data_IF_569726849636
#
_entry.id   IF_569726849636
#
_cell.length_a   1.000
_cell.length_b   1.000
_cell.length_c   1.000
_cell.angle_alpha   90.00
_cell.angle_beta   90.00
_cell.angle_gamma   90.00
#
_symmetry.space_group_name_H-M   'P 1'
#
loop_
_entity.id
_entity.type
_entity.pdbx_description
1 polymer ?
#
# COMPACT_ATOMS: atom_id res chain seq x y z
N UNK A 1 -10.54 -29.30 17.57
CA UNK A 1 -11.13 -28.27 16.39
C UNK A 1 -10.75 -27.50 16.39
N UNK A 2 -9.22 -26.59 16.10
CA UNK A 2 -8.65 -25.25 15.73
C UNK A 2 -9.51 -24.53 14.94
N UNK A 3 -10.91 -23.95 15.43
CA UNK A 3 -11.53 -22.73 15.09
C UNK A 3 -10.71 -22.02 13.79
N UNK A 4 -11.22 -22.60 12.62
CA UNK A 4 -10.05 -21.44 11.63
C UNK A 4 -10.83 -20.01 11.83
N UNK A 5 -10.19 -19.51 12.94
CA UNK A 5 -10.26 -17.75 12.70
C UNK A 5 -9.49 -17.33 11.46
N UNK A 6 -9.88 -16.61 10.75
CA UNK A 6 -9.72 -15.99 9.22
C UNK A 6 -8.83 -15.07 9.92
N UNK A 7 -7.02 -15.09 9.45
CA UNK A 7 -6.38 -14.00 9.64
C UNK A 7 -7.07 -12.72 9.66
N UNK A 8 -6.43 -11.85 10.35
CA UNK A 8 -7.29 -10.17 10.64
C UNK A 8 -8.74 -10.26 10.47
N UNK A 9 -9.65 -11.55 11.51
CA UNK A 9 -10.74 -10.80 12.11
C UNK A 9 -11.09 -9.66 12.70
N UNK A 10 -10.59 -8.79 13.45
CA UNK A 10 -10.53 -7.71 14.42
C UNK A 10 -10.60 -6.38 13.18
N UNK A 11 -10.34 -6.69 12.30
CA UNK A 11 -10.07 -5.59 11.39
C UNK A 11 -11.76 -5.02 10.76
N UNK A 12 -11.83 -3.88 11.12
CA UNK A 12 -13.20 -3.22 11.66
C UNK A 12 -13.27 -1.91 9.95
N UNK A 13 -14.11 -2.63 8.97
CA UNK A 13 -14.25 -1.24 7.79
C UNK A 13 -15.05 -0.40 8.15
N UNK A 14 -14.41 1.01 8.07
CA UNK A 14 -15.50 1.74 8.22
C UNK A 14 -16.63 1.84 6.57
N UNK A 15 -17.89 2.13 6.09
CA UNK A 15 -18.54 2.12 5.28
C UNK A 15 -18.10 3.16 4.37
N UNK A 16 -17.66 3.87 4.63
CA UNK A 16 -17.33 5.12 3.40
C UNK A 16 -16.07 4.71 2.92
N UNK A 17 -15.28 4.00 3.34
CA UNK A 17 -13.86 2.82 2.98
C UNK A 17 -14.63 1.87 1.83
N UNK A 18 -15.38 1.40 2.57
CA UNK A 18 -15.88 0.09 1.91
C UNK A 18 -16.54 0.59 0.24
N UNK A 19 -17.19 1.63 0.34
CA UNK A 19 -18.01 2.71 -0.78
C UNK A 19 -16.77 2.99 -1.66
N UNK A 20 -15.39 3.26 -1.20
CA UNK A 20 -14.74 3.91 -2.03
C UNK A 20 -14.16 2.92 -2.49
N UNK A 21 -13.45 1.37 -2.18
CA UNK A 21 -12.92 0.62 -2.60
C UNK A 21 -13.77 -0.14 -3.67
N UNK A 22 -14.70 -0.39 -3.53
CA UNK A 22 -16.34 -0.72 -3.97
C UNK A 22 -16.31 -0.07 -5.31
N UNK A 23 -16.31 1.38 -5.44
CA UNK A 23 -16.32 1.74 -6.59
C UNK A 23 -15.12 2.20 -7.61
N UNK A 24 -13.95 2.09 -6.75
CA UNK A 24 -12.36 1.70 -7.53
C UNK A 24 -12.07 0.78 -8.37
N UNK A 25 -12.72 -0.78 -7.05
CA UNK A 25 -12.78 -1.66 -8.16
C UNK A 25 -13.45 -1.89 -9.26
N UNK A 26 -15.03 -1.33 -9.08
CA UNK A 26 -15.79 -1.07 -10.18
C UNK A 26 -15.04 -0.54 -11.67
N UNK A 27 -14.35 0.80 -11.68
CA UNK A 27 -13.83 1.33 -12.68
C UNK A 27 -12.79 0.63 -12.49
N UNK A 28 -12.19 0.18 -11.77
CA UNK A 28 -10.71 -0.95 -12.76
C UNK A 28 -10.88 -1.67 -13.60
N UNK A 29 -12.17 -2.46 -13.31
CA UNK A 29 -12.88 -3.81 -13.84
C UNK A 29 -13.69 -3.38 -14.90
N UNK A 30 -14.04 -1.91 -15.38
CA UNK A 30 -15.13 -1.82 -15.91
C UNK A 30 -14.36 -2.53 -17.42
N UNK A 31 -14.83 -3.50 -18.07
CA UNK A 31 -14.80 -4.24 -19.31
C UNK A 31 -14.59 -3.60 -20.27
N UNK A 32 -15.23 -2.47 -20.92
CA UNK A 32 -15.50 -0.88 -21.17
C UNK A 32 -15.04 0.21 -21.25
N UNK A 33 -14.56 0.54 -20.02
CA UNK A 33 -13.98 1.77 -19.95
C UNK A 33 -13.42 1.62 -18.97
N UNK A 34 -11.87 1.04 -18.66
CA UNK A 34 -11.31 0.80 -17.62
C UNK A 34 -10.85 2.38 -17.40
N UNK A 35 -10.32 2.05 -16.14
CA UNK A 35 -10.06 3.94 -15.80
C UNK A 35 -8.88 3.89 -13.85
N UNK A 36 -8.66 4.14 -13.93
CA UNK A 36 -7.92 4.75 -12.70
C UNK A 36 -7.60 5.88 -11.42
N UNK A 37 -7.19 6.04 -10.69
CA UNK A 37 -7.34 7.40 -10.31
C UNK A 37 -6.11 8.10 -10.73
N UNK A 38 -5.44 9.20 -10.97
CA UNK A 38 -4.82 10.08 -11.73
C UNK A 38 -3.42 9.76 -10.90
N UNK A 39 -2.25 9.36 -11.66
CA UNK A 39 -0.95 9.24 -11.24
C UNK A 39 -0.02 10.06 -12.01
N UNK A 40 1.13 10.65 -11.17
CA UNK A 40 1.60 11.20 -9.88
C UNK A 40 1.67 12.54 -10.31
N UNK A 41 0.85 13.40 -9.52
CA UNK A 41 1.54 14.75 -9.40
C UNK A 41 0.33 15.70 -8.55
N UNK A 42 -0.98 15.36 -8.32
CA UNK A 42 -2.06 16.09 -7.52
C UNK A 42 -2.56 14.67 -6.33
N UNK A 43 -2.54 13.33 -6.26
CA UNK A 43 -2.59 12.72 -4.95
C UNK A 43 -2.03 12.33 -3.97
N UNK A 44 -2.16 12.03 -2.98
CA UNK A 44 -1.35 11.42 -1.84
C UNK A 44 -1.14 10.08 -2.37
N UNK A 45 0.21 9.58 -2.42
CA UNK A 45 0.81 8.56 -2.40
C UNK A 45 0.77 7.33 -0.78
N UNK A 46 0.69 6.35 -1.53
CA UNK A 46 0.65 5.02 -0.11
C UNK A 46 2.04 5.49 0.50
N UNK A 47 3.09 5.71 -0.01
CA UNK A 47 4.40 5.68 0.77
C UNK A 47 4.35 7.57 1.32
N UNK A 48 3.70 8.52 0.74
CA UNK A 48 3.33 9.57 1.64
C UNK A 48 2.43 10.19 2.51
N UNK A 49 1.65 9.44 2.51
CA UNK A 49 0.44 8.75 3.65
C UNK A 49 1.75 8.47 4.91
N UNK A 50 2.26 6.98 4.69
CA UNK A 50 2.83 6.58 5.86
C UNK A 50 3.78 7.22 6.83
N UNK A 51 4.85 8.61 5.79
CA UNK A 51 5.28 9.37 6.04
C UNK A 51 4.93 10.41 6.56
N UNK A 52 3.70 10.66 6.18
CA UNK A 52 2.92 12.26 6.75
C UNK A 52 1.86 12.11 8.10
N UNK A 53 1.52 10.75 8.07
CA UNK A 53 0.57 10.43 9.05
C UNK A 53 1.77 9.26 10.09
N UNK A 54 2.72 9.00 10.09
CA UNK A 54 4.04 8.27 10.81
C UNK A 54 3.46 8.04 12.20
N UNK A 55 3.42 10.30 12.98
CA UNK A 55 3.77 10.42 14.40
C UNK A 55 2.50 10.14 14.96
N UNK A 56 1.07 10.11 14.36
CA UNK A 56 -0.25 9.94 14.38
C UNK A 56 -0.46 8.31 14.65
N UNK A 57 0.18 7.51 13.87
CA UNK A 57 -0.12 6.07 13.55
C UNK A 57 0.59 5.84 14.94
N UNK A 58 2.05 6.14 15.02
CA UNK A 58 2.70 5.49 16.16
C UNK A 58 2.24 5.93 17.45
N UNK A 59 1.71 7.18 17.61
CA UNK A 59 0.67 7.51 18.86
C UNK A 59 -0.22 6.67 19.21
N UNK A 60 -1.00 6.35 18.14
CA UNK A 60 -1.89 5.26 18.30
C UNK A 60 -1.88 3.59 18.63
N UNK A 61 -0.64 3.25 18.04
CA UNK A 61 -0.12 2.01 18.20
C UNK A 61 0.49 2.01 19.36
N UNK A 62 0.96 3.10 20.07
CA UNK A 62 1.56 3.04 21.66
C UNK A 62 0.47 2.86 22.95
N UNK A 63 -0.63 4.07 22.50
CA UNK A 63 -2.24 3.90 23.18
C UNK A 63 -2.83 2.38 22.95
N UNK A 64 -2.15 1.51 22.19
CA UNK A 64 -3.09 0.74 21.97
C UNK A 64 -1.78 -0.97 22.80
N UNK A 65 -0.75 -0.38 23.22
CA UNK A 65 0.36 -1.06 23.79
C UNK A 65 0.95 -1.71 23.13
N UNK A 66 1.54 -1.84 21.59
CA UNK A 66 2.74 -1.64 21.24
C UNK A 66 3.52 -0.54 20.51
N UNK A 67 4.62 -1.10 20.62
CA UNK A 67 5.69 -0.16 20.69
C UNK A 67 6.29 0.59 19.41
N UNK A 68 7.10 1.21 19.24
CA UNK A 68 7.52 2.26 17.96
C UNK A 68 7.60 1.23 16.65
N UNK A 69 8.63 0.18 17.15
CA UNK A 69 9.08 -0.68 16.54
C UNK A 69 8.29 -1.78 15.73
N UNK A 70 6.90 -2.33 16.30
CA UNK A 70 6.44 -2.95 15.97
C UNK A 70 5.11 -1.77 14.42
N UNK A 71 5.20 -0.53 14.74
CA UNK A 71 4.60 0.26 13.94
C UNK A 71 5.46 0.54 12.28
N UNK A 72 6.45 0.33 12.83
CA UNK A 72 7.76 0.33 11.49
C UNK A 72 7.72 -0.50 10.93
N UNK A 73 7.31 -2.16 11.85
CA UNK A 73 7.50 -3.17 10.95
C UNK A 73 6.15 -3.66 10.34
N UNK A 74 5.49 -3.20 10.88
CA UNK A 74 3.65 -3.26 10.23
C UNK A 74 3.73 -2.39 8.92
N UNK A 75 4.25 -1.30 9.12
CA UNK A 75 4.72 -0.53 7.86
C UNK A 75 5.46 -0.88 6.74
N UNK A 76 6.25 -1.61 7.22
CA UNK A 76 7.47 -2.21 6.36
C UNK A 76 7.10 -3.47 5.57
N UNK A 77 5.83 -4.25 6.77
CA UNK A 77 5.38 -5.58 5.77
C UNK A 77 4.67 -4.98 4.78
N UNK A 78 4.01 -4.21 5.11
CA UNK A 78 2.67 -3.86 3.86
C UNK A 78 3.02 -3.46 2.83
N UNK A 79 4.00 -2.34 2.91
CA UNK A 79 5.14 -2.10 1.89
C UNK A 79 5.65 -2.92 0.58
N UNK A 80 6.07 -3.79 1.79
CA UNK A 80 6.65 -5.30 1.27
C UNK A 80 6.06 -6.18 0.72
N UNK A 81 4.82 -6.44 0.79
CA UNK A 81 3.73 -7.21 0.50
C UNK A 81 2.87 -6.69 -0.79
N UNK A 82 2.84 -5.12 -0.36
CA UNK A 82 2.77 -4.38 -1.83
C UNK A 82 3.37 -4.07 -3.29
N UNK A 83 4.66 -4.20 -2.75
CA UNK A 83 5.42 -4.24 -4.05
C UNK A 83 6.08 -5.68 -4.30
N UNK A 84 6.02 -6.53 -3.76
CA UNK A 84 5.88 -7.50 -4.27
C UNK A 84 4.31 -8.27 -5.09
N UNK A 85 3.59 -7.85 -4.43
CA UNK A 85 2.48 -8.37 -5.34
C UNK A 85 1.91 -7.48 -6.08
N UNK A 86 2.48 -6.38 -6.27
CA UNK A 86 2.27 -5.35 -7.67
C UNK A 86 3.63 -5.78 -9.08
N UNK A 87 4.32 -6.78 -8.42
CA UNK A 87 5.12 -7.23 -9.53
C UNK A 87 4.25 -8.52 -10.27
N UNK A 88 3.57 -9.24 -9.43
CA UNK A 88 3.19 -10.49 -9.78
C UNK A 88 1.74 -10.61 -10.08
N UNK A 89 0.31 -10.14 -9.46
CA UNK A 89 -0.50 -10.22 -9.95
C UNK A 89 -2.08 -9.30 -9.46
N UNK A 90 -1.48 -8.48 -8.23
CA UNK A 90 -2.46 -7.39 -7.81
C UNK A 90 -2.98 -6.62 -8.71
N UNK A 91 -2.10 -5.84 -10.06
CA UNK A 91 -2.72 -5.03 -10.90
C UNK A 91 -3.18 -6.39 -12.11
N UNK A 92 -3.88 -5.82 -12.54
CA UNK A 92 -4.36 -6.02 -13.72
C UNK A 92 -3.85 -5.78 -14.87
N UNK A 93 -3.85 -6.52 -15.83
CA UNK A 93 -2.43 -6.12 -16.95
C UNK A 93 -2.60 -4.74 -17.73
N UNK A 94 -3.86 -4.24 -18.03
CA UNK A 94 -3.76 -2.69 -18.18
C UNK A 94 -3.37 -1.94 -17.54
N UNK A 95 -3.76 -1.91 -15.85
CA UNK A 95 -2.97 -1.52 -14.62
C UNK A 95 -1.47 -1.07 -15.02
N UNK A 96 -0.97 -2.67 -14.60
CA UNK A 96 0.49 -3.16 -14.18
C UNK A 96 1.06 -2.48 -15.40
N UNK A 97 0.93 -1.90 -16.53
CA UNK A 97 1.69 -1.78 -18.28
C UNK A 97 1.74 0.00 -17.57
N UNK A 98 1.31 0.47 -17.12
CA UNK A 98 0.68 2.20 -17.03
C UNK A 98 1.59 2.71 -16.12
N UNK A 99 1.25 1.69 -14.54
CA UNK A 99 2.04 1.57 -13.12
C UNK A 99 3.32 1.29 -13.43
N UNK A 100 4.02 0.74 -14.09
CA UNK A 100 5.31 0.34 -14.27
C UNK A 100 5.59 1.23 -15.19
N UNK A 101 5.26 1.59 -15.95
CA UNK A 101 5.85 2.84 -16.83
C UNK A 101 5.93 4.18 -15.86
N UNK A 102 5.02 4.55 -15.13
CA UNK A 102 5.14 5.43 -14.13
C UNK A 102 6.31 5.45 -13.37
N UNK A 103 6.10 4.04 -12.59
CA UNK A 103 7.41 3.88 -11.44
C UNK A 103 8.89 4.08 -12.25
N UNK A 104 8.96 3.62 -14.01
CA UNK A 104 10.42 4.15 -14.25
C UNK A 104 10.63 5.24 -14.34
N UNK A 105 9.17 6.48 -14.43
CA UNK A 105 9.45 8.02 -14.91
C UNK A 105 10.01 8.13 -13.27
N UNK A 106 9.81 7.71 -12.28
CA UNK A 106 9.83 8.61 -10.49
C UNK A 106 11.27 8.07 -10.70
N UNK A 107 11.72 6.16 -10.81
CA UNK A 107 12.85 6.39 -10.84
C UNK A 107 14.52 7.28 -11.40
N UNK A 108 13.62 7.35 -13.04
CA UNK A 108 14.79 8.06 -13.35
C UNK A 108 14.50 9.51 -13.14
N UNK A 109 13.44 9.94 -12.46
CA UNK A 109 13.89 11.66 -11.53
C UNK A 109 14.32 11.55 -10.65
N UNK A 110 14.34 10.38 -9.80
CA UNK A 110 15.12 10.63 -8.76
C UNK A 110 16.58 9.93 -8.69
N UNK A 111 16.96 8.78 -9.69
CA UNK A 111 18.45 8.86 -10.11
C UNK A 111 19.14 10.13 -10.69
N UNK A 112 18.20 11.42 -11.21
CA UNK A 112 18.96 12.21 -11.80
C UNK A 112 19.21 13.32 -10.77
N UNK A 113 18.07 13.48 -9.99
CA UNK A 113 18.35 14.10 -8.64
C UNK A 113 19.80 13.73 -7.87
N UNK A 114 19.83 12.42 -8.12
CA UNK A 114 20.66 11.78 -7.19
C UNK A 114 22.16 12.52 -7.61
N UNK A 115 22.25 12.29 -9.05
CA UNK A 115 23.24 12.83 -10.07
C UNK A 115 23.88 13.88 -10.04
N UNK A 116 22.83 14.85 -9.81
CA UNK A 116 22.79 16.57 -9.31
C UNK A 116 23.69 16.91 -8.02
N UNK A 117 23.31 15.91 -6.75
CA UNK A 117 23.29 15.76 -5.41
C UNK A 117 24.94 15.40 -5.49
N UNK A 118 25.14 14.52 -6.26
CA UNK A 118 26.12 13.30 -5.72
C UNK A 118 27.77 13.32 -6.54
N UNK A 119 27.94 14.89 -7.15
CA UNK A 119 29.34 15.15 -7.74
C UNK A 119 30.03 14.51 -6.80
N UNK A 120 30.04 14.39 -5.58
CA UNK A 120 31.09 13.82 -4.48
C UNK A 120 30.85 12.14 -4.47
N UNK A 121 31.67 11.56 -5.44
CA UNK A 121 31.76 9.91 -4.85
C UNK A 121 31.34 8.65 -4.93
N UNK A 122 29.84 8.77 -4.73
CA UNK A 122 29.56 7.45 -4.59
C UNK A 122 28.91 6.55 -5.35
N UNK A 123 29.12 6.63 -6.82
CA UNK A 123 28.43 6.06 -8.02
C UNK A 123 27.68 4.24 -8.37
N UNK A 124 28.54 3.43 -7.03
CA UNK A 124 28.41 2.27 -6.68
C UNK A 124 26.83 1.68 -6.09
N UNK A 125 27.35 2.48 -4.70
CA UNK A 125 25.87 2.18 -3.71
C UNK A 125 24.51 2.94 -3.65
N UNK A 126 25.09 3.33 -5.05
CA UNK A 126 23.45 4.03 -5.73
C UNK A 126 22.10 3.36 -6.42
N UNK A 127 22.50 2.17 -7.05
CA UNK A 127 22.13 1.06 -7.66
C UNK A 127 21.42 0.08 -6.75
N UNK A 128 22.32 -0.51 -5.99
CA UNK A 128 21.81 -0.98 -4.44
C UNK A 128 20.63 -0.22 -3.58
N UNK A 129 20.68 0.73 -3.47
CA UNK A 129 20.06 2.05 -2.60
C UNK A 129 18.80 2.09 -3.64
N UNK A 130 18.85 2.06 -5.04
CA UNK A 130 17.44 2.17 -5.55
C UNK A 130 16.95 1.03 -5.53
N UNK A 131 17.56 -0.61 -5.39
CA UNK A 131 16.60 -1.66 -5.70
C UNK A 131 15.95 -1.22 -3.95
N UNK A 132 16.47 -1.10 -2.91
CA UNK A 132 15.25 -0.88 -1.88
C UNK A 132 14.57 0.18 -1.70
N UNK A 133 14.57 1.29 -2.67
CA UNK A 133 13.28 1.99 -1.89
C UNK A 133 11.93 1.29 -2.63
N UNK A 134 11.20 1.80 -1.83
CA UNK A 134 9.08 1.20 -2.26
C UNK A 134 9.15 1.92 -3.55
N UNK A 135 8.83 1.55 -4.58
CA UNK A 135 8.64 2.02 -6.09
C UNK A 135 7.22 1.94 -6.33
N UNK A 136 6.68 0.84 -5.87
CA UNK A 136 4.85 0.85 -6.20
C UNK A 136 4.53 1.96 -5.35
N UNK A 137 4.93 2.11 -3.83
CA UNK A 137 4.24 2.65 -2.71
C UNK A 137 4.57 4.39 -2.76
N UNK A 138 5.21 4.67 -3.86
CA UNK A 138 5.26 6.02 -4.44
C UNK A 138 4.70 6.30 -5.39
N UNK A 139 4.22 5.49 -6.13
CA UNK A 139 3.07 5.83 -7.34
C UNK A 139 1.64 5.64 -7.64
N UNK A 140 1.53 4.76 -6.56
CA UNK A 140 0.05 4.01 -6.06
C UNK A 140 -0.62 4.88 -5.23
N UNK A 141 -1.77 5.33 -5.84
CA UNK A 141 -2.91 6.43 -4.70
C UNK A 141 -3.52 5.15 -3.30
N UNK A 142 -4.23 5.67 -2.32
CA UNK A 142 -4.33 5.46 -1.45
C UNK A 142 -5.72 4.13 -1.84
N UNK A 143 -6.60 4.40 -2.76
CA UNK A 143 -7.22 3.43 -3.60
C UNK A 143 -6.95 1.73 -3.47
N UNK A 144 -5.68 2.25 -3.78
CA UNK A 144 -4.79 1.13 -3.42
C UNK A 144 -4.10 0.44 -2.58
N UNK A 145 -3.90 1.12 -1.66
CA UNK A 145 -3.79 0.48 -0.43
C UNK A 145 -5.23 0.02 0.05
N UNK A 146 -6.10 0.50 0.08
CA UNK A 146 -7.73 -0.25 0.49
C UNK A 146 -7.99 -1.75 -0.28
N UNK A 147 -7.38 -1.61 -1.85
CA UNK A 147 -7.55 -3.29 -2.13
C UNK A 147 -6.72 -3.82 -1.53
N UNK A 148 -5.26 -3.34 -0.71
CA UNK A 148 -4.29 -4.46 -0.68
C UNK A 148 -5.23 -4.87 0.75
N UNK A 149 -5.50 -3.87 1.69
CA UNK A 149 -6.26 -4.04 2.70
C UNK A 149 -7.56 -5.46 2.51
N UNK A 150 -8.20 -5.28 1.52
CA UNK A 150 -9.49 -6.20 1.38
C UNK A 150 -8.51 -7.63 0.63
N UNK A 151 -7.79 -7.57 -0.31
CA UNK A 151 -7.33 -8.56 -0.44
C UNK A 151 -5.92 -9.31 0.74
N UNK A 152 -5.42 -8.77 2.13
CA UNK A 152 -4.50 -8.75 2.45
C UNK A 152 -4.96 -10.56 3.56
N UNK A 153 -6.67 -10.75 3.87
CA UNK A 153 -6.84 -11.86 4.94
C UNK A 153 -6.59 -12.82 3.79
N UNK A 154 -6.58 -13.06 2.03
CA UNK A 154 -6.80 -14.24 1.67
C UNK A 154 -4.98 -14.32 1.44
N UNK A 155 -4.38 -13.44 1.39
CA UNK A 155 -2.69 -13.44 1.58
C UNK A 155 -2.34 -14.06 2.52
N UNK A 156 -2.75 -13.61 3.41
CA UNK A 156 -2.24 -14.32 4.99
C UNK A 156 -2.50 -16.12 4.87
N UNK A 157 -3.91 -15.98 4.69
CA UNK A 157 -4.39 -16.98 4.45
C UNK A 157 -3.26 -18.18 3.66
N UNK A 158 -2.98 -17.92 2.89
CA UNK A 158 -2.19 -18.31 1.61
C UNK A 158 -1.28 -18.63 1.72
N UNK A 159 -0.54 -17.73 2.96
CA UNK A 159 0.88 -17.77 3.83
C UNK A 159 0.84 -18.95 4.62
N UNK A 160 -0.02 -19.10 5.55
CA UNK A 160 -0.52 -19.68 6.42
C UNK A 160 -0.53 -21.64 5.98
N UNK A 161 -1.26 -21.42 4.81
CA UNK A 161 -1.25 -22.95 4.18
C UNK A 161 0.25 -23.67 3.13
N UNK A 162 1.30 -22.36 3.05
CA UNK A 162 2.32 -22.78 2.43
C UNK A 162 3.44 -23.15 3.45
N UNK A 163 3.06 -22.38 5.47
CA UNK A 163 4.23 -22.81 6.11
C UNK A 163 3.87 -23.87 7.09
N UNK A 164 2.35 -24.01 6.61
CA UNK A 164 1.72 -25.35 7.05
C UNK A 164 1.78 -24.86 8.86
N UNK A 165 1.81 -23.64 8.73
CA UNK A 165 1.75 -22.79 10.04
C UNK A 165 0.91 -21.36 10.40
N UNK A 166 0.02 -21.21 11.03
CA UNK A 166 -0.68 -20.44 11.21
C UNK A 166 0.19 -18.97 11.83
N UNK A 167 -0.30 -18.19 11.22
CA UNK A 167 0.55 -16.54 11.77
C UNK A 167 0.50 -16.57 13.18
N UNK A 168 1.55 -16.39 13.93
CA UNK A 168 1.56 -16.46 15.38
C UNK A 168 0.37 -14.44 15.64
N UNK A 169 -0.38 -14.60 16.89
CA UNK A 169 -0.96 -14.24 17.69
C UNK A 169 -0.29 -12.86 17.98
N UNK A 170 1.06 -12.80 18.25
CA UNK A 170 2.13 -11.77 18.44
C UNK A 170 2.61 -11.10 17.39
N UNK A 171 2.17 -11.22 15.82
CA UNK A 171 2.27 -10.66 14.75
C UNK A 171 0.97 -10.05 13.77
N UNK A 172 0.06 -10.87 13.82
CA UNK A 172 -1.02 -10.65 13.95
C UNK A 172 -1.79 -9.81 14.69
N UNK A 173 -1.78 -9.49 15.45
CA UNK A 173 -2.12 -8.80 16.32
C UNK A 173 -1.89 -6.84 16.34
N UNK A 174 -0.74 -7.10 16.24
CA UNK A 174 -0.20 -5.16 15.66
C UNK A 174 -0.92 -5.08 14.37
N UNK A 175 -0.61 -6.00 13.83
CA UNK A 175 -0.88 -5.80 12.23
C UNK A 175 -2.55 -5.53 11.73
N UNK A 176 -3.48 -5.99 12.64
CA UNK A 176 -4.56 -5.57 12.52
C UNK A 176 -4.52 -5.14 13.44
N UNK A 177 -3.97 -4.16 14.24
CA UNK A 177 -4.00 -2.63 15.10
C UNK A 177 -3.42 -1.28 13.82
N UNK A 178 -2.45 -2.04 13.28
CA UNK A 178 -1.98 -0.98 12.43
C UNK A 178 -3.15 -0.81 11.62
N UNK A 179 -3.53 -1.58 10.77
CA UNK A 179 -4.94 -1.51 9.90
C UNK A 179 -6.05 -0.98 9.64
N UNK A 180 -6.52 -0.90 11.27
CA UNK A 180 -7.51 -0.28 12.24
C UNK A 180 -7.47 1.37 12.17
N UNK A 181 -6.29 1.46 12.44
CA UNK A 181 -6.04 3.08 12.94
C UNK A 181 -5.55 3.52 11.57
N UNK A 182 -5.15 3.30 10.54
CA UNK A 182 -4.79 4.12 9.17
C UNK A 182 -5.84 3.58 8.56
N UNK A 183 -7.08 2.96 8.44
CA UNK A 183 -8.42 2.98 8.15
C UNK A 183 -9.01 3.94 8.76
N UNK A 184 -9.07 4.25 10.14
CA UNK A 184 -9.63 5.15 10.77
C UNK A 184 -9.14 6.61 10.44
N UNK A 185 -7.78 6.86 10.09
CA UNK A 185 -7.14 7.69 9.51
C UNK A 185 -7.55 8.26 8.06
N UNK A 186 -7.65 7.18 7.53
CA UNK A 186 -8.81 7.28 5.83
C UNK A 186 -9.62 7.71 5.50
N UNK A 187 -10.57 7.23 6.80
CA UNK A 187 -11.50 7.73 6.79
C UNK A 187 -12.32 8.96 7.45
N UNK A 188 -11.18 9.50 8.09
CA UNK A 188 -11.90 11.01 8.63
C UNK A 188 -11.31 12.15 7.34
N UNK A 189 -10.85 11.47 6.40
CA UNK A 189 -10.04 12.42 5.68
C UNK A 189 -10.55 12.11 3.87
N UNK A 190 -11.86 12.48 3.51
CA UNK A 190 -12.20 12.31 2.12
C UNK A 190 -11.79 12.11 0.78
N UNK A 191 -10.92 13.61 1.74
CA UNK A 191 -10.37 14.28 0.54
C UNK A 191 -8.76 13.70 -0.32
N UNK A 192 -8.24 12.13 0.76
CA UNK A 192 -7.60 11.41 0.02
C UNK A 192 -7.83 10.89 -0.79
N UNK A 193 -8.89 10.32 -1.63
CA UNK A 193 -9.29 9.83 -2.38
C UNK A 193 -9.49 10.43 -3.79
N UNK A 194 -9.09 10.21 -4.58
CA UNK A 194 -9.58 10.67 -6.15
C UNK A 194 -11.25 10.81 -6.43
N UNK A 195 -11.86 12.25 -6.73
CA UNK A 195 -13.58 11.55 -7.23
C UNK A 195 -13.33 10.52 -8.34
N UNK A 196 -13.89 10.27 -8.78
CA UNK A 196 -14.15 9.21 -9.90
C UNK A 196 -14.29 10.50 -11.24
N UNK A 197 -14.84 11.50 -11.61
CA UNK A 197 -14.79 12.39 -12.36
C UNK A 197 -13.53 12.22 -12.81
N UNK A 198 -12.00 12.32 -12.40
CA UNK A 198 -11.10 12.50 -12.00
C UNK A 198 -10.15 10.83 -12.74
N UNK A 199 -10.78 10.38 -12.61
CA UNK A 199 -10.13 8.83 -13.38
C UNK A 199 -9.57 8.64 -14.31
N UNK A 200 -8.48 8.64 -15.08
CA UNK A 200 -8.13 8.72 -16.25
C UNK A 200 -8.22 7.32 -16.61
N UNK A 201 -8.55 7.24 -17.86
CA UNK A 201 -8.90 5.68 -18.82
C UNK A 201 -7.37 5.05 -19.00
N UNK A 202 -7.44 3.92 -18.79
CA UNK A 202 -6.28 2.77 -19.07
C UNK A 202 -6.66 2.26 -20.58
N UNK A 203 -6.57 3.14 -21.52
CA UNK A 203 -6.43 2.89 -22.80
C UNK A 203 -4.73 2.92 -23.65
#
# INVERSE_FOLDING_TARGET
MSSSRTPLQGVEWPPSLLSTVKRHLDHVEDAVRPSIPPMPSSALTIYDFFETHHDAIEAQMLGSGFDAALTECCAAFLIGVLEQSCSLSFLLSRERRIIAMTVRQLEKRLLSKARTSAMDSKRRRLEEGAASEPRYARVLTLEYLLRLYVSLPMILEHYDKLGSARMPSYATAPLCCFINITMQILSAHPRFFSPVTEYVPLR
#
